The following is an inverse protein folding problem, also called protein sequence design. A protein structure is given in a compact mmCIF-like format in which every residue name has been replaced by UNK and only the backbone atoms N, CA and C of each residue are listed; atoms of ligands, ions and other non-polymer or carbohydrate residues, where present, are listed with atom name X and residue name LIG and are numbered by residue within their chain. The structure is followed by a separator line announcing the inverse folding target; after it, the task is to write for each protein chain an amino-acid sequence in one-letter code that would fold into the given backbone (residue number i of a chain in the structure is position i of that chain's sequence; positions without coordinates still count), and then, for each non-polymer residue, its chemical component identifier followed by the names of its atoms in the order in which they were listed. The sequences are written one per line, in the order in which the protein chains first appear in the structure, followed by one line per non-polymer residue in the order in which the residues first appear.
data_IF_355988433559
#
_entry.id   IF_355988433559
#
_cell.length_a   1.000
_cell.length_b   1.000
_cell.length_c   1.000
_cell.angle_alpha   90.00
_cell.angle_beta   90.00
_cell.angle_gamma   90.00
#
_symmetry.space_group_name_H-M   'P 1'
#
loop_
_entity.id
_entity.type
_entity.pdbx_description
1 polymer ?
#
# COMPACT_ATOMS: atom_id res chain seq x y z
N UNK A 1 -22.41 22.58 -25.92
CA UNK A 1 -21.40 21.89 -25.47
C UNK A 1 -21.40 20.89 -26.80
N UNK A 2 -20.16 20.20 -27.26
CA UNK A 2 -20.04 19.75 -28.26
C UNK A 2 -19.75 18.38 -27.68
N UNK A 3 -20.23 17.21 -28.57
CA UNK A 3 -20.57 15.63 -28.28
C UNK A 3 -19.23 15.38 -28.25
N UNK A 4 -18.27 15.65 -28.60
CA UNK A 4 -16.80 15.31 -28.02
C UNK A 4 -16.05 15.10 -27.16
N UNK A 5 -16.63 16.64 -26.49
CA UNK A 5 -16.27 16.89 -25.17
C UNK A 5 -16.85 16.10 -24.10
N UNK A 6 -17.96 15.43 -24.27
CA UNK A 6 -18.52 14.13 -23.56
C UNK A 6 -18.07 12.39 -23.45
N UNK A 7 -17.49 12.63 -24.70
CA UNK A 7 -16.80 11.38 -24.70
C UNK A 7 -15.73 10.98 -24.65
N UNK A 8 -14.66 12.21 -24.52
CA UNK A 8 -13.40 12.39 -23.97
C UNK A 8 -13.53 11.73 -22.65
N UNK A 9 -14.12 12.59 -21.70
CA UNK A 9 -14.17 12.57 -20.30
C UNK A 9 -14.63 11.20 -19.72
N UNK A 10 -15.61 10.32 -20.82
CA UNK A 10 -16.13 8.56 -20.12
C UNK A 10 -15.21 7.81 -20.50
N UNK A 11 -14.28 8.03 -21.88
CA UNK A 11 -13.27 7.34 -21.81
C UNK A 11 -11.73 7.29 -21.05
N UNK A 12 -11.39 8.52 -20.52
CA UNK A 12 -10.81 9.02 -19.62
C UNK A 12 -11.25 8.40 -17.92
N UNK A 13 -12.00 8.68 -17.95
CA UNK A 13 -13.00 8.13 -16.42
C UNK A 13 -13.00 6.68 -16.63
N UNK A 14 -13.11 5.99 -17.28
CA UNK A 14 -13.19 4.49 -17.54
C UNK A 14 -11.67 3.89 -17.73
N UNK A 15 -10.41 4.74 -18.27
CA UNK A 15 -8.93 4.04 -17.89
C UNK A 15 -8.83 4.56 -16.55
N UNK A 16 -9.16 5.59 -16.10
CA UNK A 16 -9.46 6.18 -14.49
C UNK A 16 -9.18 4.40 -13.65
N UNK A 17 -10.64 3.94 -13.92
CA UNK A 17 -10.99 3.02 -12.97
C UNK A 17 -10.42 1.78 -13.30
N UNK A 18 -9.32 1.20 -14.48
CA UNK A 18 -9.02 0.36 -15.22
C UNK A 18 -7.51 -0.27 -14.08
N UNK A 19 -6.80 1.00 -13.73
CA UNK A 19 -5.63 1.33 -13.55
C UNK A 19 -5.10 1.16 -11.81
N UNK A 20 -5.95 1.80 -11.23
CA UNK A 20 -6.55 1.81 -9.74
C UNK A 20 -6.59 0.58 -9.33
N UNK A 21 -7.67 -0.52 -10.03
CA UNK A 21 -8.02 -1.63 -10.17
C UNK A 21 -6.45 -2.38 -10.31
N UNK A 22 -5.74 -1.97 -11.11
CA UNK A 22 -4.19 -3.02 -11.39
C UNK A 22 -3.18 -3.20 -10.19
N UNK A 23 -2.91 -2.10 -9.43
CA UNK A 23 -1.94 -1.80 -7.87
C UNK A 23 -2.40 -2.73 -6.88
N UNK A 24 -3.81 -2.34 -6.51
CA UNK A 24 -4.55 -3.34 -5.68
C UNK A 24 -5.37 -4.34 -5.82
N UNK A 25 -5.04 -4.44 -7.28
CA UNK A 25 -5.36 -5.95 -7.98
C UNK A 25 -3.92 -7.04 -7.18
N UNK A 26 -3.05 -6.51 -7.09
CA UNK A 26 -1.34 -7.52 -7.04
C UNK A 26 -1.34 -7.10 -5.38
N UNK A 27 -1.96 -6.00 -4.76
CA UNK A 27 -2.22 -6.43 -3.42
C UNK A 27 -2.75 -7.53 -2.71
N UNK A 28 -4.10 -7.26 -3.12
CA UNK A 28 -5.15 -8.41 -3.15
C UNK A 28 -4.96 -9.87 -3.57
N UNK A 29 -3.99 -9.99 -5.25
CA UNK A 29 -3.38 -11.06 -5.58
C UNK A 29 -2.06 -11.21 -4.02
N UNK A 30 -1.28 -10.56 -3.80
CA UNK A 30 -0.69 -10.79 -2.36
C UNK A 30 -1.07 -11.78 -1.49
N UNK A 31 -2.24 -11.10 -0.82
CA UNK A 31 -2.94 -11.66 0.30
C UNK A 31 -3.98 -12.79 0.29
N UNK A 32 -4.28 -13.28 -1.58
CA UNK A 32 -4.74 -14.07 -2.06
C UNK A 32 -4.25 -15.44 -1.74
N UNK A 33 -2.58 -15.10 -2.90
CA UNK A 33 -1.71 -16.25 -2.14
C UNK A 33 -1.35 -16.37 -1.04
N UNK A 34 -1.26 -16.06 0.20
CA UNK A 34 -0.70 -16.18 0.96
C UNK A 34 -1.96 -17.03 1.82
N UNK A 35 -3.12 -16.89 1.58
CA UNK A 35 -4.14 -17.84 1.93
C UNK A 35 -3.99 -18.95 1.59
N UNK A 36 -3.71 -18.88 -0.20
CA UNK A 36 -3.34 -20.14 -0.29
C UNK A 36 -2.53 -21.15 -0.03
N UNK A 37 -0.83 -20.64 0.58
CA UNK A 37 -0.08 -20.64 0.97
C UNK A 37 -0.20 -21.40 2.66
N UNK A 38 -1.09 -20.97 3.04
CA UNK A 38 -1.44 -21.07 4.39
C UNK A 38 -2.32 -22.50 4.32
N UNK A 39 -3.11 -22.86 3.23
CA UNK A 39 -3.82 -24.16 3.38
C UNK A 39 -2.79 -24.86 3.32
N UNK A 40 -1.61 -24.82 2.62
CA UNK A 40 -0.95 -26.28 2.54
C UNK A 40 -0.33 -25.81 1.02
N UNK A 41 -0.70 -25.20 -0.11
CA UNK A 41 -0.52 -24.99 -1.03
C UNK A 41 0.52 -24.41 -1.51
N UNK A 42 2.22 -25.16 -0.81
CA UNK A 42 3.27 -24.92 -1.09
C UNK A 42 3.66 -23.63 -2.65
N UNK A 43 3.04 -24.32 -3.68
CA UNK A 43 3.45 -23.60 -5.12
C UNK A 43 2.80 -22.14 -5.37
N UNK A 44 1.96 -21.47 -3.88
CA UNK A 44 2.35 -20.21 -3.72
C UNK A 44 3.52 -19.23 -3.63
N UNK A 45 4.16 -19.92 -2.61
CA UNK A 45 5.17 -19.28 -1.88
C UNK A 45 6.42 -18.80 -3.01
N UNK A 46 6.64 -19.90 -4.73
CA UNK A 46 7.38 -19.07 -4.99
C UNK A 46 6.68 -17.63 -5.89
N UNK A 47 5.86 -18.04 -5.74
CA UNK A 47 5.22 -16.64 -6.70
C UNK A 47 4.88 -15.66 -5.69
N UNK A 48 4.64 -15.77 -4.49
CA UNK A 48 5.05 -14.65 -3.36
C UNK A 48 6.20 -13.97 -3.42
N UNK A 49 7.35 -14.82 -3.27
CA UNK A 49 8.52 -14.62 -3.10
C UNK A 49 9.12 -13.80 -4.55
N UNK A 50 8.46 -13.96 -5.87
CA UNK A 50 8.49 -13.04 -7.10
C UNK A 50 7.71 -11.87 -6.68
N UNK A 51 6.87 -11.67 -5.94
CA UNK A 51 6.28 -10.18 -5.89
C UNK A 51 6.77 -9.69 -5.10
N UNK A 52 7.75 -10.31 -4.24
CA UNK A 52 8.27 -9.48 -3.10
C UNK A 52 9.24 -7.94 -3.66
N UNK A 53 9.67 -8.23 -4.81
CA UNK A 53 10.46 -6.86 -5.59
C UNK A 53 9.76 -5.91 -5.63
N UNK A 54 8.56 -6.19 -6.39
CA UNK A 54 7.13 -4.76 -6.66
C UNK A 54 6.48 -4.39 -5.54
N UNK A 55 6.42 -5.34 -4.77
CA UNK A 55 5.36 -5.11 -3.63
C UNK A 55 6.25 -3.87 -2.25
N UNK A 56 7.60 -4.95 -2.11
CA UNK A 56 8.14 -4.23 -0.56
C UNK A 56 9.43 -3.67 -1.26
N UNK A 57 9.55 -3.49 -2.61
CA UNK A 57 10.53 -2.74 -3.61
C UNK A 57 10.10 -1.17 -3.67
N UNK A 58 8.76 -1.06 -3.77
CA UNK A 58 8.06 0.56 -3.86
C UNK A 58 8.42 1.13 -2.62
N UNK A 59 8.52 0.30 -1.89
CA UNK A 59 8.47 1.62 -0.27
C UNK A 59 10.13 1.21 0.50
N UNK A 60 10.67 0.57 -0.19
CA UNK A 60 12.32 0.63 0.08
C UNK A 60 13.10 1.16 -0.88
N UNK A 61 12.62 1.80 -2.01
CA UNK A 61 13.37 2.19 -3.14
C UNK A 61 13.65 4.09 -3.21
N UNK A 62 13.23 4.41 -2.31
CA UNK A 62 13.50 5.70 -1.65
C UNK A 62 14.76 6.98 -2.39
N UNK A 63 16.09 5.53 -1.83
CA UNK A 63 17.40 5.94 -2.32
C UNK A 63 17.50 6.12 -3.59
N UNK A 64 16.74 5.81 -4.57
CA UNK A 64 17.13 5.73 -5.93
C UNK A 64 16.01 6.54 -6.67
N UNK A 65 15.35 7.59 -5.50
CA UNK A 65 14.24 8.52 -6.46
C UNK A 65 13.27 8.52 -6.71
N UNK A 66 12.31 7.05 -5.85
CA UNK A 66 11.17 7.10 -5.70
C UNK A 66 10.72 7.64 -4.76
N UNK A 67 9.85 8.42 -4.39
CA UNK A 67 9.04 8.81 -3.09
C UNK A 67 8.05 7.51 -3.03
N UNK A 68 7.95 7.08 -1.86
CA UNK A 68 6.96 5.98 -1.61
C UNK A 68 5.62 6.94 -0.98
N UNK A 69 5.79 7.96 -0.43
CA UNK A 69 4.67 8.76 0.31
C UNK A 69 3.48 9.46 -1.11
N UNK A 70 4.11 9.84 -2.08
CA UNK A 70 3.88 10.65 -3.64
C UNK A 70 3.42 8.96 -4.28
N UNK A 71 3.47 7.66 -4.00
CA UNK A 71 4.08 6.64 -4.89
C UNK A 71 3.96 6.90 -6.42
N UNK A 72 3.60 6.30 -7.10
CA UNK A 72 3.27 6.30 -8.58
C UNK A 72 1.68 7.02 -8.55
N UNK A 73 1.45 8.56 -8.51
CA UNK A 73 0.03 9.01 -9.42
C UNK A 73 -0.59 8.27 -10.65
N UNK A 74 -1.69 7.74 -10.27
CA UNK A 74 -2.37 6.79 -11.41
C UNK A 74 -2.90 8.23 -12.79
N UNK A 75 -2.75 9.52 -12.25
CA UNK A 75 -2.70 10.35 -13.16
C UNK A 75 -1.85 11.46 -13.09
N UNK A 76 -1.02 11.88 -14.49
CA UNK A 76 0.21 12.14 -14.29
C UNK A 76 -0.81 13.25 -15.53
N UNK A 77 -0.47 15.11 -15.22
CA UNK A 77 -0.29 16.08 -16.14
C UNK A 77 0.54 16.13 -17.17
N UNK A 78 -0.08 15.41 -18.54
CA UNK A 78 1.05 15.51 -19.30
C UNK A 78 0.69 17.31 -20.21
N UNK A 79 -0.35 17.97 -19.72
CA UNK A 79 -1.07 19.35 -20.61
C UNK A 79 -1.11 20.24 -19.42
N UNK A 80 -0.91 21.17 -19.49
CA UNK A 80 -1.31 22.48 -18.28
C UNK A 80 -2.92 22.95 -17.78
N UNK A 81 -3.49 22.69 -16.74
CA UNK A 81 -4.58 22.61 -16.84
C UNK A 81 -5.21 23.82 -17.27
N UNK A 82 -6.26 22.93 -18.35
CA UNK A 82 -7.21 24.30 -18.86
C UNK A 82 -6.74 24.72 -20.68
N UNK A 83 -6.88 24.19 -21.45
CA UNK A 83 -6.14 24.17 -22.81
C UNK A 83 -4.83 25.03 -22.85
N UNK A 84 -3.59 24.52 -21.80
CA UNK A 84 -2.50 24.84 -21.79
C UNK A 84 -1.63 24.12 -22.72
N UNK A 85 -0.31 24.38 -22.75
CA UNK A 85 0.97 23.78 -23.51
C UNK A 85 1.01 22.38 -23.02
N UNK A 86 1.64 21.91 -23.35
CA UNK A 86 2.11 20.40 -23.23
C UNK A 86 2.91 20.26 -22.23
N UNK A 87 3.43 19.33 -21.55
CA UNK A 87 4.35 19.53 -20.69
C UNK A 87 5.37 18.57 -21.11
N UNK A 88 6.69 19.13 -21.24
CA UNK A 88 7.21 18.37 -22.19
C UNK A 88 8.85 18.50 -20.67
N UNK A 89 8.75 18.67 -19.18
CA UNK A 89 9.83 17.93 -18.54
C UNK A 89 9.27 17.39 -17.09
N UNK A 90 9.84 16.66 -16.90
CA UNK A 90 9.33 15.95 -15.83
C UNK A 90 9.21 16.27 -14.48
N UNK A 91 9.83 17.60 -14.42
CA UNK A 91 9.35 18.81 -13.26
C UNK A 91 7.85 19.39 -13.33
N UNK A 92 7.77 19.84 -14.34
CA UNK A 92 6.80 20.06 -15.04
C UNK A 92 5.48 18.59 -14.37
N UNK A 93 5.86 17.80 -15.04
CA UNK A 93 4.39 17.01 -15.07
C UNK A 93 4.47 16.64 -13.48
N UNK A 94 5.55 16.41 -12.75
CA UNK A 94 5.88 16.46 -11.02
C UNK A 94 4.89 17.51 -10.68
N UNK A 95 5.26 18.96 -10.79
CA UNK A 95 4.52 19.64 -10.04
C UNK A 95 3.08 19.90 -10.53
N UNK A 96 2.61 19.67 -11.79
CA UNK A 96 1.32 19.72 -12.16
C UNK A 96 0.13 18.52 -11.69
N UNK A 97 1.10 17.30 -11.31
CA UNK A 97 0.52 16.07 -11.11
C UNK A 97 0.21 16.24 -9.53
N UNK A 98 1.61 16.99 -8.66
CA UNK A 98 1.44 16.99 -7.01
C UNK A 98 1.69 18.58 -7.09
N UNK A 99 0.73 18.97 -6.28
CA UNK A 99 0.52 20.28 -5.83
C UNK A 99 1.74 20.44 -5.01
N UNK A 100 2.66 21.48 -5.01
CA UNK A 100 4.07 21.60 -4.20
C UNK A 100 3.76 22.27 -3.23
N UNK A 101 2.53 22.50 -3.56
CA UNK A 101 1.90 23.37 -2.04
C UNK A 101 1.32 22.67 -0.88
N UNK A 102 1.14 21.46 -1.25
CA UNK A 102 0.13 20.63 -0.64
C UNK A 102 1.32 19.05 -0.50
N UNK A 103 2.28 19.29 0.17
CA UNK A 103 2.71 18.06 -0.12
C UNK A 103 2.14 16.69 0.91
N UNK A 104 2.40 15.64 -0.38
CA UNK A 104 1.34 14.64 0.10
C UNK A 104 2.40 13.79 1.60
N UNK A 105 1.89 13.79 2.84
CA UNK A 105 2.22 13.32 4.47
C UNK A 105 2.14 12.09 4.52
N UNK A 106 1.59 11.40 3.83
CA UNK A 106 0.83 10.01 4.16
C UNK A 106 0.13 9.56 3.38
N UNK A 107 0.54 8.07 3.47
CA UNK A 107 -0.37 7.01 2.32
C UNK A 107 -1.47 7.31 2.39
N UNK A 108 -2.21 7.66 0.85
CA UNK A 108 -4.07 7.26 0.62
C UNK A 108 -4.78 6.54 1.49
N UNK A 109 -5.68 6.92 2.13
CA UNK A 109 -7.22 6.41 2.93
C UNK A 109 -6.27 5.82 3.95
N UNK A 110 -5.63 6.23 4.88
CA UNK A 110 -4.35 6.48 6.25
C UNK A 110 -5.71 5.55 7.48
N UNK A 111 -7.05 5.88 7.45
CA UNK A 111 -7.97 5.85 8.39
C UNK A 111 -9.05 5.17 8.14
N UNK A 112 -8.71 4.05 6.86
CA UNK A 112 -9.97 3.15 6.74
C UNK A 112 -9.38 1.75 6.06
N UNK A 113 -10.21 1.05 6.81
CA UNK A 113 -9.85 -0.61 6.75
C UNK A 113 -9.93 -1.06 5.22
N UNK A 114 -10.70 -0.49 4.43
CA UNK A 114 -10.58 -0.82 2.93
C UNK A 114 -9.93 -0.50 1.61
N UNK A 115 -8.94 0.67 2.67
CA UNK A 115 -8.51 1.81 1.78
C UNK A 115 -7.26 0.75 1.28
N UNK A 116 -5.90 1.68 0.32
CA UNK A 116 -4.71 1.52 -0.03
C UNK A 116 -3.86 1.37 0.85
N UNK A 117 -3.99 1.92 1.96
CA UNK A 117 -3.00 1.67 3.07
C UNK A 117 -3.17 0.47 3.84
N UNK A 118 -4.40 0.29 4.08
CA UNK A 118 -4.49 -1.40 4.54
C UNK A 118 -4.34 -3.21 3.66
N UNK A 119 -4.97 -2.63 2.39
CA UNK A 119 -4.16 -3.37 1.46
C UNK A 119 -2.68 -3.70 1.11
N UNK A 120 -1.96 -2.25 1.64
CA UNK A 120 -0.23 -2.64 1.64
C UNK A 120 -0.03 -3.00 2.89
N UNK A 121 -0.51 -2.62 3.94
CA UNK A 121 -0.25 -3.83 5.59
C UNK A 121 -0.49 -5.17 5.24
N UNK A 122 -2.01 -4.93 4.69
CA UNK A 122 -2.06 -6.52 4.77
C UNK A 122 -1.05 -7.31 4.06
N UNK A 123 -0.92 -7.18 2.50
CA UNK A 123 -0.07 -7.52 1.94
C UNK A 123 1.49 -7.96 1.98
N UNK A 124 2.28 -6.71 3.17
CA UNK A 124 3.21 -6.95 3.30
C UNK A 124 3.47 -7.91 4.35
N UNK A 125 2.29 -7.79 5.73
CA UNK A 125 2.48 -8.32 6.46
C UNK A 125 2.29 -10.01 5.90
N UNK A 126 1.50 -10.65 5.33
CA UNK A 126 1.37 -11.82 4.25
C UNK A 126 2.95 -12.13 3.70
N UNK A 127 3.39 -11.39 3.12
CA UNK A 127 5.03 -11.50 2.70
C UNK A 127 5.82 -11.86 3.59
N UNK A 128 5.63 -11.25 4.47
CA UNK A 128 6.72 -11.70 6.25
C UNK A 128 5.95 -12.65 6.32
N UNK A 129 5.63 -13.06 6.19
CA UNK A 129 5.00 -14.61 7.20
C UNK A 129 5.24 -15.91 5.95
N UNK A 130 5.15 -15.58 4.63
CA UNK A 130 5.53 -16.40 3.90
C UNK A 130 6.99 -16.11 3.56
N UNK A 131 7.84 -15.46 3.13
CA UNK A 131 9.21 -15.25 2.94
C UNK A 131 9.89 -13.44 3.73
N UNK A 132 10.10 -14.41 5.12
CA UNK A 132 10.50 -12.70 5.86
C UNK A 132 11.56 -12.57 5.38
N UNK A 133 11.84 -11.36 4.74
CA UNK A 133 13.63 -10.48 4.36
C UNK A 133 13.66 -9.49 5.16
N UNK A 134 14.71 -8.75 5.30
CA UNK A 134 14.84 -7.28 5.83
C UNK A 134 14.60 -6.43 4.61
N UNK A 135 14.32 -6.64 3.67
CA UNK A 135 13.29 -5.55 2.59
C UNK A 135 11.75 -5.60 3.10
N UNK A 136 11.14 -6.60 3.08
CA UNK A 136 9.92 -6.95 3.43
C UNK A 136 9.26 -6.03 4.16
N UNK A 137 9.76 -6.58 5.97
CA UNK A 137 10.27 -5.82 7.04
C UNK A 137 10.35 -4.26 7.17
N UNK A 138 11.45 -3.74 6.43
CA UNK A 138 11.59 -1.99 6.29
C UNK A 138 10.45 -1.51 5.51
N UNK A 139 9.55 -2.47 4.67
CA UNK A 139 8.30 -1.80 3.72
C UNK A 139 7.82 -2.26 4.67
N UNK A 140 7.14 -3.00 5.54
CA UNK A 140 6.11 -3.13 6.36
C UNK A 140 6.36 -1.79 7.12
N UNK A 141 7.24 -1.64 7.78
CA UNK A 141 7.47 -0.99 8.94
C UNK A 141 7.45 0.74 8.25
N UNK A 142 8.10 1.39 7.34
CA UNK A 142 7.19 2.27 6.32
C UNK A 142 5.86 2.58 6.01
N UNK A 143 5.10 1.35 5.87
CA UNK A 143 3.51 1.80 5.69
C UNK A 143 2.87 1.97 7.39
N UNK A 144 3.54 1.25 7.98
CA UNK A 144 2.86 1.30 9.33
C UNK A 144 3.06 2.75 9.85
N UNK A 145 4.08 3.30 10.01
CA UNK A 145 4.78 4.68 10.65
C UNK A 145 3.67 5.37 9.77
N UNK A 146 3.42 5.20 8.14
CA UNK A 146 3.08 6.46 7.78
C UNK A 146 1.60 5.90 7.67
N UNK A 147 0.65 5.06 8.41
CA UNK A 147 -0.89 4.82 8.17
C UNK A 147 -1.10 4.96 10.11
N UNK A 148 -0.59 5.23 10.77
CA UNK A 148 -0.98 5.85 12.91
C UNK A 148 -2.38 5.54 12.71
N UNK A 149 -3.01 5.95 11.75
CA UNK A 149 -4.53 6.47 12.11
C UNK A 149 -4.86 5.13 12.12
N UNK A 150 -4.83 4.42 10.99
CA UNK A 150 -4.89 2.62 10.39
C UNK A 150 -5.06 2.09 11.60
N UNK A 151 -3.94 2.21 12.82
CA UNK A 151 -4.20 1.30 13.29
C UNK A 151 -5.61 1.33 14.89
N UNK A 152 -5.67 3.01 15.00
CA UNK A 152 -7.09 3.22 15.41
C UNK A 152 -8.44 2.85 15.23
N UNK A 153 -8.31 2.77 14.04
CA UNK A 153 -9.45 2.36 13.04
C UNK A 153 -9.94 0.89 12.95
N UNK A 154 -8.40 -0.21 13.29
CA UNK A 154 -8.94 -1.32 13.05
C UNK A 154 -9.20 -1.86 14.71
N UNK A 155 -10.29 -0.93 15.92
CA UNK A 155 -10.61 -1.27 16.83
C UNK A 155 -12.20 -1.16 16.20
N UNK A 156 -11.96 -0.55 15.29
CA UNK A 156 -13.96 -0.42 14.90
C UNK A 156 -14.31 -0.87 13.39
N UNK A 157 -13.41 -1.56 12.51
CA UNK A 157 -13.60 -2.01 11.55
C UNK A 157 -12.05 -2.98 11.53
N UNK A 158 -12.66 -4.49 11.77
CA UNK A 158 -11.10 -5.09 11.89
C UNK A 158 -11.33 -6.07 10.18
N UNK A 159 -11.84 -5.95 9.44
CA UNK A 159 -11.90 -6.24 7.83
C UNK A 159 -10.29 -7.10 7.16
N UNK A 160 -9.38 -5.41 7.91
CA UNK A 160 -8.39 -5.70 6.77
C UNK A 160 -7.03 -5.73 7.90
N UNK A 161 -7.35 -5.80 8.91
CA UNK A 161 -6.18 -5.73 10.37
C UNK A 161 -5.50 -6.94 10.44
N UNK A 162 -4.59 -6.95 9.32
CA UNK A 162 -3.71 -8.36 9.09
C UNK A 162 -2.24 -7.84 9.07
N UNK A 163 -1.93 -8.65 10.58
CA UNK A 163 -0.55 -8.22 10.69
C UNK A 163 0.71 -9.70 10.64
N UNK A 164 1.85 -9.06 10.86
CA UNK A 164 2.55 -10.57 10.97
C UNK A 164 2.94 -11.14 12.36
N UNK A 165 2.64 -12.72 12.09
CA UNK A 165 2.51 -13.67 12.96
C UNK A 165 3.48 -13.31 14.12
N UNK A 166 4.41 -13.57 13.89
CA UNK A 166 5.69 -13.62 14.84
C UNK A 166 5.54 -12.08 15.78
N UNK A 167 5.19 -11.52 15.51
CA UNK A 167 4.30 -9.63 16.01
C UNK A 167 3.19 -9.72 16.81
N UNK A 168 2.57 -10.73 15.98
CA UNK A 168 1.10 -10.81 16.50
C UNK A 168 1.07 -11.87 17.88
N UNK A 169 1.89 -12.70 17.78
CA UNK A 169 2.40 -13.50 18.72
C UNK A 169 3.28 -13.06 20.13
N UNK A 170 3.88 -12.13 19.95
CA UNK A 170 4.49 -11.22 20.62
C UNK A 170 3.62 -10.30 21.18
N UNK A 171 2.55 -10.13 20.58
CA UNK A 171 1.46 -8.79 20.95
C UNK A 171 0.63 -9.89 22.15
N UNK A 172 -0.14 -11.13 21.83
CA UNK A 172 0.06 -11.87 22.57
C UNK A 172 0.61 -12.49 23.76
N UNK A 173 1.65 -12.71 23.75
CA UNK A 173 2.50 -12.73 24.92
C UNK A 173 2.76 -12.22 25.71
N UNK A 174 2.79 -10.70 25.34
CA UNK A 174 2.90 -9.47 26.22
C UNK A 174 1.60 -9.09 26.37
N UNK A 175 0.52 -9.57 26.16
CA UNK A 175 -1.23 -9.67 26.88
C UNK A 175 -0.93 -10.61 27.72
N UNK A 176 -0.20 -11.74 27.64
CA UNK A 176 -0.34 -13.36 28.69
C UNK A 176 0.81 -12.92 29.97
N UNK A 177 1.73 -11.40 29.61
CA UNK A 177 2.76 -11.22 30.41
C UNK A 177 2.61 -9.83 31.35
N UNK A 178 1.18 -9.71 31.51
CA UNK A 178 0.58 -8.73 31.97
C UNK A 178 1.35 -8.35 33.57
N UNK A 179 1.48 -7.35 34.09
CA UNK A 179 1.90 -6.99 35.66
C UNK A 179 1.64 -8.14 36.80
N UNK A 180 2.66 -8.93 37.39
CA UNK A 180 3.23 -9.29 38.49
C UNK A 180 1.90 -10.43 38.70
N UNK A 181 1.58 -11.52 38.92
CA UNK A 181 1.21 -12.29 40.45
C UNK A 181 2.43 -13.00 40.40
N UNK A 182 3.77 -12.23 41.26
CA UNK A 182 4.45 -13.26 41.85
C UNK A 182 3.63 -14.25 42.88
N UNK A 183 3.91 -15.52 42.21
CA UNK A 183 4.20 -16.99 43.24
C UNK A 183 5.47 -16.68 43.47
N UNK A 184 6.04 -16.84 44.71
CA UNK A 184 7.11 -16.84 45.60
C UNK A 184 7.08 -17.93 46.26
N UNK A 185 8.41 -18.88 46.65
CA UNK A 185 8.43 -20.49 46.41
C UNK A 185 7.77 -21.41 47.06
#
# INVERSE_FOLDING_TARGET
MSPDTVAGLSRAAMWRRRLLAAVQAVLLLVLMLGWIDSMGFRQAKPVLHWMTNFTAGRFTSGTRGYDPIYGTRYFLYVREPGDGPWINTGAGAFRHTFDPNKPVTKLDYPDWGGGYAALARGALATLLNSDPSPQVAAAYDFVREHTSEMTDNYSRDPTFAIAPLARARQAAGNVLAGPGRSMAP
#
